data_IF_747239574707
#
_entry.id   IF_747239574707
#
_cell.length_a   1.000
_cell.length_b   1.000
_cell.length_c   1.000
_cell.angle_alpha   90.00
_cell.angle_beta   90.00
_cell.angle_gamma   90.00
#
_symmetry.space_group_name_H-M   'P 1'
#
loop_
_entity.id
_entity.type
_entity.pdbx_description
1 polymer ?
#
# COMPACT_ATOMS: atom_id res chain seq x y z
N UNK A 1 15.38 15.13 15.26
CA UNK A 1 14.76 13.43 16.37
C UNK A 1 13.13 13.58 15.51
N UNK A 2 12.93 13.22 14.62
CA UNK A 2 11.39 12.99 14.26
C UNK A 2 11.24 11.37 14.00
N UNK A 3 11.10 10.55 14.62
CA UNK A 3 10.79 9.10 14.08
C UNK A 3 9.68 8.93 13.83
N UNK A 4 9.64 8.58 12.30
CA UNK A 4 8.54 8.66 11.57
C UNK A 4 7.91 7.22 11.52
N UNK A 5 7.11 6.68 12.68
CA UNK A 5 6.19 5.12 12.79
C UNK A 5 5.81 4.95 11.84
N UNK A 6 6.48 3.95 11.00
CA UNK A 6 5.65 3.25 10.11
C UNK A 6 4.45 2.75 10.36
N UNK A 7 3.20 2.82 10.04
CA UNK A 7 2.16 1.85 9.90
C UNK A 7 2.05 0.97 8.90
N UNK A 8 1.92 -0.49 9.25
CA UNK A 8 1.55 -1.36 8.51
C UNK A 8 0.50 -1.60 8.64
N UNK A 9 0.02 -1.73 7.79
CA UNK A 9 -1.58 -2.00 7.63
C UNK A 9 -1.68 -3.45 6.39
N UNK A 10 -2.32 -4.29 6.96
CA UNK A 10 -3.15 -5.55 5.85
C UNK A 10 -3.80 -5.22 5.16
N UNK A 11 -3.81 -5.54 3.75
CA UNK A 11 -5.13 -4.96 2.73
C UNK A 11 -4.56 -5.82 1.38
N UNK A 12 -5.49 -6.25 0.39
CA UNK A 12 -5.60 -7.21 -0.71
C UNK A 12 -5.69 -6.38 -1.63
N UNK A 13 -4.84 -6.68 -2.88
CA UNK A 13 -4.10 -5.88 -4.06
C UNK A 13 -5.92 -6.08 -4.82
N UNK A 14 -6.67 -5.06 -5.09
CA UNK A 14 -7.57 -5.06 -5.93
C UNK A 14 -7.16 -5.02 -7.60
N UNK A 15 -6.99 -4.44 -7.74
CA UNK A 15 -6.36 -3.62 -9.19
C UNK A 15 -5.02 -3.27 -9.57
N UNK A 16 -4.64 -3.94 -10.34
CA UNK A 16 -3.10 -3.48 -11.28
C UNK A 16 -3.34 -1.77 -12.14
N UNK A 17 -2.81 -1.22 -11.65
CA UNK A 17 -2.03 -0.08 -12.66
C UNK A 17 -1.22 0.29 -13.41
N UNK A 18 -0.98 1.05 -14.04
CA UNK A 18 0.39 1.63 -14.78
C UNK A 18 1.51 2.01 -13.93
N UNK A 19 2.65 1.96 -14.63
CA UNK A 19 3.81 2.57 -13.14
C UNK A 19 4.02 1.58 -11.93
N UNK A 20 3.55 0.10 -12.03
CA UNK A 20 3.73 -0.50 -11.17
C UNK A 20 3.52 -0.13 -10.23
N UNK A 21 2.16 0.40 -9.75
CA UNK A 21 1.04 0.87 -8.38
C UNK A 21 -0.36 0.17 -8.55
N UNK A 22 -0.26 -0.49 -7.33
CA UNK A 22 -1.29 -1.53 -6.94
C UNK A 22 -2.76 -0.96 -6.17
N UNK A 23 -4.02 -0.73 -6.46
CA UNK A 23 -4.88 -0.34 -5.66
C UNK A 23 -5.06 -1.40 -4.80
N UNK A 24 -4.95 -1.28 -3.31
CA UNK A 24 -5.29 -2.21 -2.11
C UNK A 24 -6.49 -1.73 -1.39
N UNK A 25 -7.14 -2.35 -0.78
CA UNK A 25 -8.22 -2.56 -0.36
C UNK A 25 -8.26 -2.77 1.02
N UNK A 26 -8.21 -2.25 2.40
CA UNK A 26 -7.66 -2.52 3.51
C UNK A 26 -8.79 -2.68 3.89
N UNK A 27 -8.57 -3.87 5.17
CA UNK A 27 -9.23 -4.48 5.86
C UNK A 27 -10.81 -3.50 6.88
N UNK A 28 -10.25 -1.75 7.05
CA UNK A 28 -10.96 -0.73 7.10
C UNK A 28 -12.07 -0.23 5.84
N UNK A 29 -12.07 -0.61 4.84
CA UNK A 29 -13.17 -0.47 3.66
C UNK A 29 -12.25 0.88 2.84
N UNK A 30 -10.83 1.19 3.61
CA UNK A 30 -10.57 2.16 2.54
C UNK A 30 -9.97 1.76 1.37
N UNK A 31 -9.22 2.34 0.38
CA UNK A 31 -8.84 2.24 -1.01
C UNK A 31 -7.67 3.01 -1.14
N UNK A 32 -6.22 2.12 -0.67
CA UNK A 32 -4.90 2.83 -0.89
C UNK A 32 -4.24 2.77 -2.38
N UNK A 33 -3.60 3.84 -2.42
CA UNK A 33 -2.49 2.95 -3.79
C UNK A 33 -1.27 2.73 -2.85
N UNK A 34 -0.71 1.49 -3.52
CA UNK A 34 0.51 0.83 -3.60
C UNK A 34 1.48 1.06 -4.16
N UNK A 35 2.84 1.28 -3.77
CA UNK A 35 4.13 -0.32 -4.31
C UNK A 35 4.79 -0.56 -4.35
N UNK A 36 5.44 -0.98 -4.85
CA UNK A 36 6.13 -2.47 -4.14
C UNK A 36 7.25 -1.58 -3.79
N UNK A 37 8.04 -1.60 -2.57
CA UNK A 37 9.21 -1.24 -1.71
C UNK A 37 10.02 -1.52 -3.11
N UNK A 38 11.15 -0.99 -3.32
CA UNK A 38 11.99 -1.25 -4.48
C UNK A 38 13.36 -2.57 -4.23
N UNK A 39 12.66 -3.62 -3.01
CA UNK A 39 13.70 -4.79 -2.85
C UNK A 39 12.25 -5.58 -2.65
N UNK A 40 12.28 -6.38 -3.76
CA UNK A 40 11.45 -7.67 -4.13
C UNK A 40 12.39 -8.90 -3.97
#
# INVERSE_FOLDING_TARGET
>A
MAKEEMLEFKGLVTELLPNAMFRVKLENNHEVLAHTAGKM
#
